data_IF_325527244325
#
_entry.id   IF_325527244325
#
_cell.length_a   1.000
_cell.length_b   1.000
_cell.length_c   1.000
_cell.angle_alpha   90.00
_cell.angle_beta   90.00
_cell.angle_gamma   90.00
#
_symmetry.space_group_name_H-M   'P 1'
#
loop_
_entity.id
_entity.type
_entity.pdbx_description
1 polymer ?
#
# COMPACT_ATOMS: atom_id res chain seq x y z
N UNK A 1 -35.71 9.41 30.34
CA UNK A 1 -35.57 9.58 29.52
C UNK A 1 -35.37 11.53 29.64
N UNK A 2 -34.29 12.03 28.90
CA UNK A 2 -33.74 13.33 29.03
C UNK A 2 -33.67 14.17 27.52
N UNK A 3 -35.08 14.39 27.15
CA UNK A 3 -34.94 14.82 25.60
C UNK A 3 -35.52 16.29 25.33
N UNK A 4 -34.30 16.95 25.07
CA UNK A 4 -34.75 18.18 25.09
C UNK A 4 -34.31 19.20 26.05
N UNK A 5 -33.60 18.55 27.09
CA UNK A 5 -33.31 19.00 28.70
C UNK A 5 -32.08 19.96 28.47
N UNK A 6 -31.57 21.02 29.60
CA UNK A 6 -30.41 21.87 29.58
C UNK A 6 -30.08 21.39 30.99
N UNK A 7 -28.56 20.72 31.27
CA UNK A 7 -28.30 20.53 32.50
C UNK A 7 -27.04 22.09 32.86
N UNK A 8 -27.71 22.48 33.46
CA UNK A 8 -26.45 24.22 33.63
C UNK A 8 -25.94 24.07 34.54
N UNK A 9 -25.39 22.78 35.45
CA UNK A 9 -24.47 22.71 36.11
C UNK A 9 -24.41 21.04 36.12
N UNK A 10 -22.89 20.80 36.49
CA UNK A 10 -22.55 19.67 36.57
C UNK A 10 -23.81 18.24 36.50
N UNK A 11 -23.30 17.27 36.10
CA UNK A 11 -24.17 16.27 35.36
C UNK A 11 -23.90 14.91 35.69
N UNK A 12 -24.05 14.34 36.88
CA UNK A 12 -23.05 12.94 37.83
C UNK A 12 -24.02 12.16 37.13
N UNK A 13 -23.64 11.02 36.28
CA UNK A 13 -24.51 9.80 36.01
C UNK A 13 -23.06 8.38 36.54
N UNK A 14 -22.54 8.42 36.72
CA UNK A 14 -21.41 7.89 37.35
C UNK A 14 -21.89 6.94 37.65
N UNK A 15 -21.30 5.48 37.14
CA UNK A 15 -21.43 4.09 37.33
C UNK A 15 -23.25 4.04 37.54
N UNK A 16 -23.90 4.92 36.76
CA UNK A 16 -25.28 4.64 36.53
C UNK A 16 -25.90 3.53 35.38
N UNK A 17 -27.24 2.84 35.71
CA UNK A 17 -27.76 1.89 34.84
C UNK A 17 -28.75 2.44 34.47
N UNK A 18 -28.96 2.43 33.09
CA UNK A 18 -30.22 1.73 32.22
C UNK A 18 -30.43 0.62 32.01
N UNK A 19 -31.73 0.51 32.06
CA UNK A 19 -31.76 -0.80 31.57
C UNK A 19 -33.01 -1.06 30.49
N UNK A 20 -33.50 0.57 29.95
CA UNK A 20 -34.13 0.43 29.02
C UNK A 20 -33.06 1.32 27.73
N UNK A 21 -33.77 2.00 26.85
CA UNK A 21 -33.31 2.62 26.32
C UNK A 21 -33.35 4.45 26.81
N UNK A 22 -31.93 4.70 27.04
CA UNK A 22 -31.59 5.54 27.32
C UNK A 22 -31.68 7.28 26.20
N UNK A 23 -32.37 7.93 26.45
CA UNK A 23 -32.84 9.40 25.50
C UNK A 23 -31.98 10.47 26.29
N UNK A 24 -30.93 11.28 25.69
CA UNK A 24 -30.63 12.62 25.94
C UNK A 24 -30.46 13.42 24.40
N UNK A 25 -31.04 12.77 23.27
CA UNK A 25 -30.94 13.93 22.21
C UNK A 25 -31.56 15.35 22.09
N UNK A 26 -31.04 16.36 21.65
CA UNK A 26 -30.75 17.72 21.57
C UNK A 26 -31.04 18.31 23.19
N UNK A 27 -30.48 17.64 23.70
CA UNK A 27 -30.01 18.44 24.88
C UNK A 27 -28.73 19.32 25.20
N UNK A 28 -28.47 19.69 26.18
CA UNK A 28 -27.03 20.77 26.26
C UNK A 28 -26.90 20.33 27.71
N UNK A 29 -25.56 20.32 27.83
CA UNK A 29 -25.10 20.06 29.17
C UNK A 29 -23.88 21.24 29.04
N UNK A 30 -24.13 22.42 29.71
CA UNK A 30 -23.41 23.65 29.84
C UNK A 30 -21.97 23.18 30.80
N UNK A 31 -21.74 22.16 31.34
CA UNK A 31 -20.57 22.08 32.47
C UNK A 31 -20.03 20.73 32.48
N UNK A 32 -19.21 20.47 33.56
CA UNK A 32 -19.02 18.50 33.16
C UNK A 32 -19.84 17.99 33.83
N UNK A 33 -20.05 16.57 32.67
CA UNK A 33 -20.27 15.12 32.76
C UNK A 33 -19.72 14.24 33.22
N UNK A 34 -20.11 13.53 33.82
CA UNK A 34 -19.18 12.04 33.99
C UNK A 34 -20.52 11.26 33.69
N UNK A 35 -20.24 10.24 32.91
CA UNK A 35 -20.90 8.59 32.21
C UNK A 35 -20.14 7.72 32.32
N UNK A 36 -19.01 8.46 33.40
CA UNK A 36 -18.13 6.84 33.53
C UNK A 36 -18.33 5.98 34.43
N UNK A 37 -17.74 4.56 33.91
CA UNK A 37 -18.45 2.82 33.95
C UNK A 37 -19.96 2.99 34.13
N UNK A 38 -20.74 3.83 33.50
CA UNK A 38 -22.03 3.98 33.28
C UNK A 38 -22.40 2.51 32.20
N UNK A 39 -23.72 1.82 32.59
CA UNK A 39 -24.38 0.96 31.71
C UNK A 39 -25.53 1.23 30.91
N UNK A 40 -25.57 1.31 29.74
CA UNK A 40 -26.45 1.41 29.16
C UNK A 40 -26.75 -0.30 27.77
N UNK A 41 -28.19 -0.31 28.90
CA UNK A 41 -28.43 -1.93 28.00
C UNK A 41 -29.25 -1.83 27.12
N UNK A 42 -30.06 -1.04 26.89
CA UNK A 42 -31.05 -0.40 25.45
C UNK A 42 -30.03 0.78 25.04
N UNK A 43 -30.63 1.36 23.76
CA UNK A 43 -30.22 1.61 22.49
C UNK A 43 -30.27 3.42 23.16
N UNK A 44 -28.99 4.29 23.58
CA UNK A 44 -28.85 5.09 23.58
C UNK A 44 -28.80 6.19 22.82
N UNK A 45 -29.18 7.63 22.69
CA UNK A 45 -29.38 8.36 21.52
C UNK A 45 -28.96 9.75 22.37
N UNK A 46 -28.10 10.25 21.89
CA UNK A 46 -27.18 11.60 22.18
C UNK A 46 -27.73 12.43 20.86
N UNK A 47 -28.09 12.36 19.94
CA UNK A 47 -28.36 12.95 18.68
C UNK A 47 -28.59 14.30 18.73
N UNK A 48 -27.44 15.17 18.47
CA UNK A 48 -27.53 16.77 18.52
C UNK A 48 -27.45 17.02 19.62
N UNK A 49 -26.98 16.62 20.81
CA UNK A 49 -26.71 16.92 22.19
C UNK A 49 -25.57 17.97 21.74
N UNK A 50 -25.10 18.94 23.16
CA UNK A 50 -24.15 19.61 22.87
C UNK A 50 -23.08 19.64 24.35
N UNK A 51 -22.19 19.23 24.29
CA UNK A 51 -21.70 19.56 25.65
C UNK A 51 -20.51 20.48 25.64
N UNK A 52 -21.07 21.48 26.31
CA UNK A 52 -20.30 22.69 26.33
C UNK A 52 -18.97 22.57 27.31
N UNK A 53 -18.60 21.49 28.00
CA UNK A 53 -17.46 21.46 29.10
C UNK A 53 -16.95 20.24 28.33
N UNK A 54 -15.94 19.80 29.41
CA UNK A 54 -15.44 18.48 29.43
C UNK A 54 -16.51 17.28 29.68
N UNK A 55 -16.52 16.28 28.64
CA UNK A 55 -17.24 15.26 29.02
C UNK A 55 -16.24 13.84 29.25
N UNK A 56 -17.11 12.72 30.38
CA UNK A 56 -16.36 11.78 30.38
C UNK A 56 -17.08 10.29 30.59
N UNK A 57 -16.42 9.52 29.32
CA UNK A 57 -17.28 8.11 28.94
C UNK A 57 -16.39 6.81 29.78
N UNK A 58 -15.09 6.92 30.27
CA UNK A 58 -14.05 5.99 30.62
C UNK A 58 -15.02 4.90 30.92
N UNK A 59 -14.83 3.74 30.53
CA UNK A 59 -15.25 2.47 30.86
C UNK A 59 -17.14 2.47 31.05
N UNK A 60 -17.62 3.33 29.91
CA UNK A 60 -18.91 3.12 29.81
C UNK A 60 -19.49 2.04 28.93
N UNK A 61 -19.99 1.14 29.02
CA UNK A 61 -21.28 0.53 28.10
C UNK A 61 -22.07 0.73 27.75
N UNK A 62 -22.09 0.20 25.77
CA UNK A 62 -23.32 0.70 25.14
C UNK A 62 -23.39 -0.08 24.71
N UNK A 63 -25.29 -0.92 24.51
CA UNK A 63 -25.23 -1.60 23.52
C UNK A 63 -25.36 -0.80 22.04
N UNK A 64 -26.54 -0.10 21.79
CA UNK A 64 -26.07 0.86 20.49
C UNK A 64 -25.95 2.21 21.07
N UNK A 65 -25.03 3.16 20.59
CA UNK A 65 -25.12 4.41 20.80
C UNK A 65 -25.58 5.44 19.14
N UNK A 66 -25.92 6.11 19.30
CA UNK A 66 -26.04 7.65 18.27
C UNK A 66 -25.49 9.06 18.85
N UNK A 67 -24.39 9.18 18.42
CA UNK A 67 -23.50 10.48 18.52
C UNK A 67 -23.88 11.40 17.56
N UNK A 68 -24.73 11.68 16.15
CA UNK A 68 -25.10 12.22 15.21
C UNK A 68 -24.93 13.30 15.49
N UNK A 69 -24.53 14.08 14.51
CA UNK A 69 -24.24 16.05 14.96
C UNK A 69 -24.06 16.14 16.44
N UNK A 70 -23.33 15.34 17.24
CA UNK A 70 -23.20 15.75 18.98
C UNK A 70 -21.76 16.77 18.57
N UNK A 71 -21.93 17.96 19.23
CA UNK A 71 -20.72 18.80 19.35
C UNK A 71 -20.46 19.33 20.70
N UNK A 72 -19.11 18.38 20.95
CA UNK A 72 -17.83 18.53 21.81
C UNK A 72 -16.86 19.51 21.85
N UNK A 73 -17.48 20.11 23.02
CA UNK A 73 -16.48 21.76 22.80
C UNK A 73 -15.04 21.82 23.53
N UNK A 74 -15.23 20.79 24.39
CA UNK A 74 -13.21 20.35 25.69
C UNK A 74 -13.30 18.97 25.41
N UNK A 75 -12.68 18.61 25.80
CA UNK A 75 -11.99 17.56 26.24
C UNK A 75 -13.04 16.45 25.95
N UNK A 76 -13.24 15.03 25.17
CA UNK A 76 -13.79 14.14 25.61
C UNK A 76 -12.57 12.38 25.74
N UNK A 77 -13.07 11.96 26.93
CA UNK A 77 -12.02 10.87 26.86
C UNK A 77 -13.72 9.24 26.83
N UNK A 78 -13.63 8.54 25.59
CA UNK A 78 -14.04 7.37 25.72
C UNK A 78 -13.17 5.84 26.26
N UNK A 79 -11.98 6.30 27.30
CA UNK A 79 -11.20 5.08 27.30
C UNK A 79 -11.96 4.32 27.66
N UNK A 80 -10.93 2.87 27.38
CA UNK A 80 -11.69 1.58 27.63
C UNK A 80 -13.50 1.81 27.76
N UNK A 81 -13.92 2.28 27.03
CA UNK A 81 -15.63 2.34 26.61
C UNK A 81 -15.69 1.14 25.52
N UNK A 82 -16.84 0.53 25.67
CA UNK A 82 -17.53 -0.82 24.87
C UNK A 82 -18.66 -0.47 24.03
N UNK A 83 -18.86 -0.39 22.85
CA UNK A 83 -19.72 -0.04 22.22
C UNK A 83 -20.42 -1.11 21.30
N UNK A 84 -21.97 -1.36 21.13
CA UNK A 84 -22.12 -2.57 19.70
C UNK A 84 -21.58 -1.95 18.70
N UNK A 85 -23.06 -1.55 17.98
CA UNK A 85 -22.98 -0.22 17.15
C UNK A 85 -23.06 1.33 17.41
N UNK A 86 -22.19 1.89 16.63
CA UNK A 86 -22.11 3.13 17.39
C UNK A 86 -22.16 4.47 15.81
N UNK A 87 -22.84 5.55 15.66
CA UNK A 87 -22.48 6.24 14.81
C UNK A 87 -21.78 7.88 15.16
N UNK A 88 -20.94 8.10 15.09
CA UNK A 88 -20.13 9.31 15.28
C UNK A 88 -20.37 10.13 14.05
N UNK A 89 -21.12 9.74 13.11
CA UNK A 89 -21.04 10.83 12.16
C UNK A 89 -21.59 12.10 12.43
N UNK A 90 -21.26 13.35 11.29
CA UNK A 90 -21.39 14.93 11.11
C UNK A 90 -20.85 15.06 12.98
N UNK A 91 -19.78 14.78 14.25
CA UNK A 91 -19.60 14.71 14.61
C UNK A 91 -18.70 15.82 14.92
N UNK A 92 -18.67 16.65 16.07
CA UNK A 92 -17.91 17.66 16.13
C UNK A 92 -16.52 17.73 17.74
N UNK A 93 -15.76 17.42 17.52
CA UNK A 93 -14.84 17.14 18.35
C UNK A 93 -13.74 18.67 18.49
N UNK A 94 -13.75 19.38 19.30
CA UNK A 94 -13.56 20.90 19.26
C UNK A 94 -12.32 20.83 20.04
N UNK A 95 -12.39 20.16 20.70
CA UNK A 95 -11.31 19.58 22.05
C UNK A 95 -10.41 18.45 21.35
N UNK A 96 -9.41 17.72 22.08
CA UNK A 96 -8.81 17.01 22.17
C UNK A 96 -10.23 15.75 22.60
N UNK A 97 -9.69 14.29 21.44
CA UNK A 97 -10.45 13.19 22.24
C UNK A 97 -9.73 11.77 21.85
N UNK A 98 -10.02 10.71 22.96
CA UNK A 98 -9.16 9.86 23.09
C UNK A 98 -10.28 8.58 23.15
N UNK A 99 -9.87 7.57 22.35
CA UNK A 99 -10.27 6.47 22.76
C UNK A 99 -9.66 4.99 23.04
N UNK A 100 -8.77 5.47 23.71
CA UNK A 100 -7.48 4.28 23.95
C UNK A 100 -8.41 3.36 24.80
N UNK A 101 -7.36 2.03 24.58
CA UNK A 101 -8.43 0.80 24.98
C UNK A 101 -9.71 0.78 24.56
N UNK A 102 -10.32 1.26 23.63
CA UNK A 102 -11.95 1.33 23.46
C UNK A 102 -11.85 0.11 22.64
N UNK A 103 -13.55 -0.69 22.63
CA UNK A 103 -13.67 -1.79 22.14
C UNK A 103 -14.79 -1.44 21.01
N UNK A 104 -15.31 -1.61 20.01
CA UNK A 104 -15.94 -1.56 18.86
C UNK A 104 -16.58 -2.94 18.55
N UNK A 105 -17.49 -3.36 18.69
CA UNK A 105 -17.69 -4.75 18.78
C UNK A 105 -18.51 -5.07 17.34
N UNK A 106 -19.23 -4.22 16.77
CA UNK A 106 -20.29 -4.21 15.68
C UNK A 106 -19.19 -2.75 14.91
N UNK A 107 -20.31 -2.18 13.79
CA UNK A 107 -20.23 -1.15 12.52
C UNK A 107 -19.90 0.16 13.54
N UNK A 108 -18.83 0.66 13.19
CA UNK A 108 -18.57 1.77 13.36
C UNK A 108 -18.64 3.18 12.29
N UNK A 109 -18.91 4.42 12.61
CA UNK A 109 -19.08 5.30 11.87
C UNK A 109 -18.69 6.77 12.48
N UNK A 110 -17.50 7.34 11.62
CA UNK A 110 -17.11 8.83 11.69
C UNK A 110 -17.49 9.42 10.56
N UNK A 111 -18.22 9.14 9.69
CA UNK A 111 -18.59 9.66 8.12
C UNK A 111 -18.62 11.54 8.88
N UNK A 112 -17.72 12.19 7.98
CA UNK A 112 -18.06 13.56 7.77
C UNK A 112 -18.03 14.37 9.42
N UNK A 113 -17.05 13.48 10.09
CA UNK A 113 -17.03 13.85 11.74
C UNK A 113 -15.50 14.56 11.23
N UNK A 114 -15.20 15.78 12.15
CA UNK A 114 -14.48 16.84 12.12
C UNK A 114 -13.36 16.39 13.69
N UNK A 115 -12.33 16.19 13.74
CA UNK A 115 -11.28 16.86 14.72
C UNK A 115 -10.66 17.52 14.94
N UNK A 116 -10.85 18.87 15.58
CA UNK A 116 -10.44 19.87 15.56
C UNK A 116 -9.18 19.74 16.04
N UNK A 117 -8.80 19.02 17.17
CA UNK A 117 -7.71 19.04 18.20
C UNK A 117 -7.37 17.33 17.90
N UNK A 118 -6.33 17.71 18.76
CA UNK A 118 -5.31 15.43 19.13
C UNK A 118 -6.73 14.69 19.00
N UNK A 119 -6.20 13.21 18.33
CA UNK A 119 -7.00 12.28 18.44
C UNK A 119 -6.29 11.00 18.56
N UNK A 120 -7.11 9.99 19.78
CA UNK A 120 -6.16 9.25 19.74
C UNK A 120 -6.96 7.56 19.99
N UNK A 121 -6.55 6.80 19.24
CA UNK A 121 -7.18 5.69 18.79
C UNK A 121 -6.44 4.37 19.29
N UNK A 122 -5.51 4.90 20.20
CA UNK A 122 -4.36 4.14 20.66
C UNK A 122 -5.13 2.72 21.51
N UNK A 123 -4.38 1.35 20.58
CA UNK A 123 -5.21 -0.19 21.37
C UNK A 123 -6.32 -0.07 21.38
N UNK A 124 -7.60 0.55 20.49
CA UNK A 124 -8.76 0.95 19.88
C UNK A 124 -9.02 -0.32 19.23
N UNK A 125 -9.72 -1.39 19.50
CA UNK A 125 -9.89 -2.67 18.94
C UNK A 125 -11.27 -2.40 18.30
N UNK A 126 -11.43 -2.42 16.39
CA UNK A 126 -12.35 -2.74 15.75
C UNK A 126 -12.86 -3.74 15.02
N UNK A 127 -13.71 -4.31 15.93
CA UNK A 127 -14.97 -5.81 15.84
C UNK A 127 -15.67 -5.90 14.18
N UNK A 128 -16.61 -4.98 13.96
CA UNK A 128 -16.85 -4.69 12.92
C UNK A 128 -16.42 -3.52 12.00
N UNK A 129 -17.08 -3.64 10.30
CA UNK A 129 -16.63 -2.22 9.94
C UNK A 129 -16.63 -0.85 10.31
N UNK A 130 -15.69 -0.27 10.00
CA UNK A 130 -15.16 0.59 10.18
C UNK A 130 -15.21 1.65 9.29
N UNK A 131 -16.04 2.95 9.44
CA UNK A 131 -15.78 4.13 8.18
C UNK A 131 -15.28 5.54 8.74
N UNK A 132 -14.14 6.21 8.12
CA UNK A 132 -13.57 7.52 8.24
C UNK A 132 -13.58 7.85 7.19
N UNK A 133 -14.93 7.92 6.24
CA UNK A 133 -15.21 8.79 4.82
C UNK A 133 -15.46 9.76 5.18
N UNK A 134 -14.62 10.51 4.77
CA UNK A 134 -14.85 12.63 4.71
C UNK A 134 -14.46 13.06 6.14
N UNK A 135 -13.76 12.14 7.15
CA UNK A 135 -13.62 12.78 7.71
C UNK A 135 -12.58 13.87 8.09
N UNK A 136 -12.52 14.82 8.67
CA UNK A 136 -11.45 15.76 8.79
C UNK A 136 -10.49 16.04 10.32
N UNK A 137 -9.51 15.76 10.38
CA UNK A 137 -8.10 15.42 11.10
C UNK A 137 -7.66 16.74 10.50
N UNK A 138 -7.49 18.21 11.93
CA UNK A 138 -6.78 19.04 11.90
C UNK A 138 -5.48 18.73 12.56
N UNK A 139 -5.48 18.29 13.49
CA UNK A 139 -3.95 17.88 14.10
C UNK A 139 -3.98 16.43 13.93
N UNK A 140 -2.35 16.14 14.92
CA UNK A 140 -2.34 14.94 14.70
C UNK A 140 -3.05 13.69 15.15
N UNK A 141 -3.19 12.69 14.98
CA UNK A 141 -4.40 11.37 15.11
C UNK A 141 -3.19 10.27 15.55
N UNK A 142 -3.37 9.24 16.15
CA UNK A 142 -2.44 8.04 16.34
C UNK A 142 -3.50 6.63 16.52
N UNK A 143 -3.13 6.34 15.70
CA UNK A 143 -3.42 4.51 15.31
C UNK A 143 -2.37 3.78 15.94
N UNK A 144 -2.10 3.57 17.30
CA UNK A 144 -0.92 2.72 17.81
C UNK A 144 -1.43 1.76 18.62
N UNK A 145 -0.77 0.59 17.56
CA UNK A 145 -1.10 -1.20 18.79
C UNK A 145 -2.78 -0.72 17.86
N UNK A 146 -3.53 -0.08 17.13
CA UNK A 146 -4.96 -0.64 16.69
C UNK A 146 -5.16 -1.84 16.34
N UNK A 147 -6.39 -2.24 16.55
CA UNK A 147 -7.02 -3.74 15.78
C UNK A 147 -8.13 -3.45 14.82
N UNK A 148 -7.70 -3.57 13.05
CA UNK A 148 -8.76 -3.07 12.49
C UNK A 148 -9.32 -5.26 11.89
N UNK A 149 -10.27 -5.26 12.72
CA UNK A 149 -10.95 -6.94 12.13
C UNK A 149 -11.33 -6.87 11.18
N UNK A 150 -12.40 -6.41 10.62
CA UNK A 150 -13.18 -6.02 9.44
C UNK A 150 -12.46 -4.59 8.87
N UNK A 151 -13.50 -4.48 7.30
CA UNK A 151 -12.80 -3.83 6.62
C UNK A 151 -13.19 -2.42 7.09
N UNK A 152 -11.46 -2.04 6.85
CA UNK A 152 -11.56 0.15 7.54
C UNK A 152 -11.50 0.79 6.25
N UNK A 153 -12.23 2.19 6.22
CA UNK A 153 -11.70 3.19 5.22
C UNK A 153 -11.73 4.74 5.53
N UNK A 154 -10.87 4.96 4.71
CA UNK A 154 -10.39 6.47 5.11
C UNK A 154 -10.93 7.64 3.78
N UNK A 155 -11.50 6.73 2.73
CA UNK A 155 -11.40 7.45 1.48
C UNK A 155 -12.12 9.30 1.52
N UNK A 156 -11.73 10.01 0.79
CA UNK A 156 -11.92 11.31 1.11
C UNK A 156 -11.89 11.81 2.13
N UNK A 157 -10.90 11.29 3.30
CA UNK A 157 -10.64 12.17 4.59
C UNK A 157 -9.90 12.80 4.27
N UNK A 158 -9.51 14.06 5.31
CA UNK A 158 -8.59 15.15 4.59
C UNK A 158 -8.22 15.12 6.25
N UNK A 159 -6.22 15.21 6.17
CA UNK A 159 -5.51 15.39 7.21
C UNK A 159 -4.91 16.77 7.14
N UNK A 160 -4.25 17.73 7.77
CA UNK A 160 -4.21 18.80 7.75
C UNK A 160 -2.71 18.51 8.26
N UNK A 161 -2.67 17.88 8.86
CA UNK A 161 -1.37 16.73 10.29
C UNK A 161 -1.28 15.47 9.70
N UNK A 162 -0.57 14.52 10.73
CA UNK A 162 -0.40 13.43 9.94
C UNK A 162 -1.27 12.46 11.10
N UNK A 163 -2.03 11.43 10.19
CA UNK A 163 -2.15 10.36 10.80
C UNK A 163 -1.26 9.18 10.81
N UNK A 164 -0.81 8.85 11.94
CA UNK A 164 0.51 8.01 12.35
C UNK A 164 -0.50 6.41 13.03
N UNK A 165 0.08 5.58 11.87
CA UNK A 165 -0.27 4.58 12.24
C UNK A 165 0.70 3.57 12.34
N UNK A 166 1.07 2.43 13.88
CA UNK A 166 2.04 2.56 14.26
C UNK A 166 1.48 1.07 14.91
N UNK A 167 2.58 -0.27 14.80
CA UNK A 167 2.36 -1.23 15.36
C UNK A 167 0.82 -1.95 14.80
N UNK A 168 0.57 -1.66 13.44
CA UNK A 168 -0.92 -2.36 13.24
C UNK A 168 -1.09 -3.59 12.22
N UNK A 169 -2.06 -3.94 12.04
CA UNK A 169 -2.27 -5.07 10.95
C UNK A 169 -2.97 -4.07 9.87
N UNK A 170 -2.75 -3.83 8.70
CA UNK A 170 -3.32 -3.34 7.86
C UNK A 170 -4.17 -3.99 6.43
N UNK A 171 -4.06 -5.22 6.94
CA UNK A 171 -4.81 -6.35 5.73
C UNK A 171 -6.40 -5.92 5.67
N UNK A 172 -6.96 -5.17 6.26
CA UNK A 172 -8.50 -4.84 6.72
C UNK A 172 -8.32 -3.02 6.28
N UNK A 173 -7.63 -2.63 6.03
CA UNK A 173 -7.61 -1.22 5.99
C UNK A 173 -7.47 -0.85 4.12
N UNK A 174 -8.23 -0.15 3.72
CA UNK A 174 -8.35 -0.06 2.28
C UNK A 174 -7.88 1.20 2.39
N UNK A 175 -7.02 1.70 1.35
CA UNK A 175 -6.58 2.80 0.40
C UNK A 175 -6.80 3.51 -0.44
N UNK A 176 -7.49 3.08 -1.25
CA UNK A 176 -8.53 3.47 -1.87
C UNK A 176 -9.51 4.65 -2.33
N UNK A 177 -9.49 5.67 -2.39
CA UNK A 177 -9.48 7.50 -2.27
C UNK A 177 -8.97 7.94 -0.99
N UNK A 178 -8.28 7.36 -0.73
CA UNK A 178 -7.40 7.96 0.61
C UNK A 178 -6.69 9.27 0.56
N UNK A 179 -6.39 10.05 0.95
CA UNK A 179 -4.68 10.99 0.63
C UNK A 179 -3.91 10.32 1.62
N UNK A 180 -3.34 9.02 1.07
CA UNK A 180 -1.94 8.26 1.61
C UNK A 180 -0.57 8.97 2.05
N UNK A 181 -0.44 10.12 0.93
CA UNK A 181 0.36 11.30 1.82
C UNK A 181 0.44 11.50 3.30
N UNK A 182 -0.68 11.71 3.69
CA UNK A 182 -1.01 12.53 4.92
C UNK A 182 -0.97 11.17 6.06
N UNK A 183 -0.33 10.16 5.64
CA UNK A 183 -0.51 8.63 6.62
C UNK A 183 1.15 8.64 6.62
N UNK A 184 1.34 8.05 7.80
CA UNK A 184 2.57 7.66 8.44
C UNK A 184 2.45 6.18 9.26
N UNK A 185 3.46 5.12 8.21
CA UNK A 185 3.28 3.75 8.49
C UNK A 185 4.41 3.71 9.34
N UNK A 186 4.29 2.94 10.28
CA UNK A 186 5.80 2.68 11.31
C UNK A 186 5.47 1.35 11.79
N UNK A 187 6.37 0.46 11.94
CA UNK A 187 6.13 -1.25 11.67
C UNK A 187 5.07 -1.81 11.69
N UNK A 188 3.90 -1.33 10.40
CA UNK A 188 3.04 -1.82 9.89
C UNK A 188 3.17 -3.65 9.33
N UNK A 189 2.51 -3.95 10.23
CA UNK A 189 2.14 -5.66 9.34
C UNK A 189 0.77 -5.81 7.66
N UNK A 190 1.89 -5.47 6.63
CA UNK A 190 0.71 -5.55 5.14
C UNK A 190 0.53 -7.15 4.78
N UNK A 191 -0.78 -7.28 4.39
CA UNK A 191 -1.16 -8.37 3.31
C UNK A 191 -0.20 -9.24 2.66
N UNK A 192 -0.34 -10.34 3.07
CA UNK A 192 0.90 -10.87 2.11
C UNK A 192 0.11 -12.17 0.75
N UNK A 193 0.11 -12.05 -0.52
CA UNK A 193 -0.10 -13.03 -1.51
C UNK A 193 1.22 -13.93 -2.33
N UNK A 194 1.08 -14.98 -2.05
CA UNK A 194 2.23 -15.63 -2.83
C UNK A 194 3.70 -15.09 -1.71
N UNK A 195 3.94 -15.06 -0.63
CA UNK A 195 4.83 -14.42 -0.69
C UNK A 195 5.31 -12.94 -0.97
N UNK A 196 4.21 -12.50 -1.02
CA UNK A 196 4.75 -10.76 -1.63
C UNK A 196 3.35 -10.12 -0.80
N UNK A 197 4.22 -8.44 -0.32
CA UNK A 197 3.00 -7.67 0.20
C UNK A 197 2.23 -7.16 -0.92
N UNK A 198 1.10 -7.10 -0.48
CA UNK A 198 -0.39 -6.61 -1.17
C UNK A 198 -0.71 -5.50 -0.42
N UNK A 199 -1.82 -4.59 -1.02
CA UNK A 199 -2.69 -3.88 -0.32
C UNK A 199 -3.96 -5.05 0.01
N UNK A 200 -4.98 -4.06 1.20
CA UNK A 200 -6.27 -4.66 0.82
C UNK A 200 -7.06 -4.72 -0.45
N UNK A 201 -6.83 -3.22 -0.72
CA UNK A 201 -7.71 -2.88 -2.40
C UNK A 201 -7.20 -4.23 -3.33
N UNK A 202 -6.17 -4.77 -3.01
CA UNK A 202 -5.97 -6.17 -4.39
C UNK A 202 -6.28 -7.06 -3.98
N UNK A 203 -6.36 -7.40 -3.08
CA UNK A 203 -7.43 -8.80 -2.24
C UNK A 203 -8.73 -8.22 -2.71
N UNK A 204 -9.78 -7.29 -2.11
CA UNK A 204 -10.98 -7.12 -2.45
C UNK A 204 -10.86 -6.63 -3.95
N UNK A 205 -10.10 -6.11 -5.07
CA UNK A 205 -10.75 -6.05 -6.43
C UNK A 205 -10.11 -7.18 -6.85
N UNK A 206 -9.87 -8.66 -6.39
CA UNK A 206 -9.65 -9.74 -6.85
C UNK A 206 -11.05 -10.56 -6.95
N UNK A 207 -12.18 -9.62 -6.66
CA UNK A 207 -13.91 -9.81 -6.25
C UNK A 207 -14.61 -9.14 -7.14
N UNK A 208 -13.74 -7.64 -7.65
CA UNK A 208 -14.76 -6.91 -8.47
C UNK A 208 -14.15 -6.50 -10.05
N UNK A 209 -14.72 -6.03 -11.10
CA UNK A 209 -14.41 -5.25 -12.22
C UNK A 209 -13.17 -4.59 -11.76
N UNK A 210 -11.99 -4.97 -12.71
CA UNK A 210 -10.40 -4.86 -12.22
C UNK A 210 -10.26 -3.21 -12.84
N UNK A 211 -9.95 -2.67 -11.96
CA UNK A 211 -9.60 -0.75 -11.68
C UNK A 211 -7.98 -1.34 -11.37
N UNK A 212 -7.28 -1.27 -12.32
CA UNK A 212 -5.89 -1.85 -12.68
C UNK A 212 -5.12 -0.33 -12.36
N UNK A 213 -5.81 0.80 -13.15
CA UNK A 213 -5.67 1.96 -12.62
C UNK A 213 -5.34 2.80 -11.46
N UNK A 214 -6.09 2.38 -10.56
CA UNK A 214 -6.43 2.88 -9.28
C UNK A 214 -5.32 2.11 -8.27
N UNK A 215 -5.15 1.00 -8.78
CA UNK A 215 -4.02 -0.18 -7.78
C UNK A 215 -2.44 0.51 -8.45
N UNK A 216 -2.77 0.75 -9.47
CA UNK A 216 -1.34 1.30 -9.82
C UNK A 216 -1.07 2.55 -9.06
N UNK A 217 -2.09 3.56 -9.25
CA UNK A 217 -1.72 4.89 -8.64
C UNK A 217 -1.57 4.66 -6.82
N UNK A 218 -2.59 3.83 -6.07
CA UNK A 218 -2.11 3.91 -4.98
C UNK A 218 -0.23 3.18 -4.71
N UNK A 219 0.08 1.96 -5.51
CA UNK A 219 1.18 1.73 -5.33
C UNK A 219 2.60 2.36 -5.81
N UNK A 220 2.21 3.52 -6.37
CA UNK A 220 2.83 4.46 -6.82
C UNK A 220 2.96 5.86 -5.60
N UNK A 221 2.21 6.17 -5.33
CA UNK A 221 1.81 6.85 -3.54
C UNK A 221 2.68 5.75 -2.71
N UNK A 222 2.43 4.80 -2.08
CA UNK A 222 3.08 4.21 -1.43
C UNK A 222 4.64 4.00 -1.52
N UNK A 223 5.33 3.79 -2.96
CA UNK A 223 6.70 3.88 -3.23
C UNK A 223 7.16 5.23 -2.75
N UNK A 224 6.64 6.13 -2.83
CA UNK A 224 7.06 7.48 -2.56
C UNK A 224 7.00 8.05 -1.52
N UNK A 225 6.27 7.29 -0.78
CA UNK A 225 6.03 7.32 0.86
C UNK A 225 7.29 6.66 1.65
N UNK A 226 7.37 5.46 1.15
CA UNK A 226 8.49 4.23 1.81
C UNK A 226 10.55 4.98 1.17
N UNK A 227 10.45 5.60 -0.10
CA UNK A 227 11.05 6.62 -0.05
C UNK A 227 11.29 7.15 0.59
N UNK A 228 10.58 8.40 0.94
CA UNK A 228 10.80 9.66 1.99
C UNK A 228 11.42 8.31 3.39
N UNK A 229 10.62 7.83 3.45
CA UNK A 229 10.64 7.57 5.12
C UNK A 229 12.48 6.38 4.79
N UNK A 230 12.67 6.34 3.85
CA UNK A 230 14.30 5.31 3.81
C UNK A 230 13.90 4.22 3.83
N UNK A 231 12.47 3.63 3.84
CA UNK A 231 12.45 1.95 3.72
C UNK A 231 12.38 1.61 2.43
N UNK A 232 13.97 1.32 1.91
CA UNK A 232 14.26 0.66 1.07
C UNK A 232 13.81 -0.78 0.32
N UNK A 233 13.33 -1.51 1.46
CA UNK A 233 11.96 -2.24 1.54
C UNK A 233 11.05 -2.74 0.69
N UNK A 234 10.02 -1.90 1.61
CA UNK A 234 8.83 -1.90 0.90
C UNK A 234 9.11 -0.47 -0.02
N UNK A 235 9.87 0.14 -0.36
CA UNK A 235 10.03 0.58 -1.20
C UNK A 235 10.36 0.00 -2.76
N UNK A 236 11.29 -0.96 -2.92
CA UNK A 236 11.41 -2.06 -3.79
C UNK A 236 9.98 -2.88 -3.92
N UNK A 237 9.30 -3.31 -3.12
CA UNK A 237 7.99 -4.19 -2.77
C UNK A 237 7.36 -3.34 -3.65
N UNK A 238 6.91 -2.22 -3.39
CA UNK A 238 5.80 -1.38 -4.15
C UNK A 238 5.93 -1.03 -5.29
N UNK A 239 7.26 -0.96 -5.74
CA UNK A 239 7.88 -0.52 -7.32
C UNK A 239 7.66 -2.12 -8.06
N UNK A 240 7.69 -2.92 -7.80
CA UNK A 240 7.54 -4.91 -8.06
C UNK A 240 6.16 -4.21 -8.50
N UNK A 241 5.14 -4.15 -7.55
CA UNK A 241 3.43 -4.13 -7.49
C UNK A 241 2.83 -3.10 -8.73
N UNK A 242 3.51 -1.81 -8.43
CA UNK A 242 3.14 -0.54 -9.54
C UNK A 242 3.81 -1.38 -10.86
N UNK A 243 4.37 -1.78 -11.29
CA UNK A 243 5.14 -2.70 -12.48
C UNK A 243 4.02 -3.25 -12.81
N UNK A 244 3.78 -4.30 -12.03
CA UNK A 244 2.92 -5.50 -12.40
C UNK A 244 1.43 -5.35 -12.69
N UNK A 245 1.02 -3.92 -11.76
CA UNK A 245 -0.28 -3.05 -12.11
C UNK A 245 -1.04 -2.60 -13.61
N UNK A 246 0.62 -1.54 -13.82
CA UNK A 246 1.00 -0.77 -14.93
C UNK A 246 0.88 -2.39 -16.70
N UNK A 247 1.39 -3.43 -15.87
CA UNK A 247 1.58 -4.36 -17.01
C UNK A 247 0.20 -4.77 -16.99
N UNK A 248 -0.65 -5.16 -15.95
CA UNK A 248 -1.93 -5.67 -16.34
C UNK A 248 -2.65 -4.87 -16.63
N UNK A 249 -2.64 -3.60 -16.94
CA UNK A 249 -3.21 -2.45 -17.12
C UNK A 249 -3.67 -2.50 -18.27
N UNK A 250 -2.23 -2.71 -19.08
CA UNK A 250 -1.19 -2.39 -20.97
C UNK A 250 -2.17 -3.85 -21.38
N UNK A 251 -2.50 -4.70 -20.73
CA UNK A 251 -3.22 -6.31 -21.39
C UNK A 251 -4.08 -6.26 -20.99
N UNK A 252 -5.28 -5.45 -20.28
CA UNK A 252 -6.72 -5.29 -20.17
C UNK A 252 -7.28 -4.14 -21.34
N UNK A 253 -6.58 -3.18 -21.25
CA UNK A 253 -7.18 -1.86 -22.09
C UNK A 253 -7.29 -2.65 -23.55
N UNK A 254 -8.03 -2.58 -24.16
CA UNK A 254 -8.17 -3.16 -25.48
C UNK A 254 -7.91 -2.26 -26.54
N UNK A 255 -7.20 -1.24 -26.41
CA UNK A 255 -7.10 -0.12 -27.14
C UNK A 255 -5.37 -0.56 -28.02
N UNK A 256 -6.08 -1.52 -28.93
CA UNK A 256 -5.44 -1.81 -30.32
C UNK A 256 -5.00 -0.78 -31.33
N UNK A 257 -5.06 1.08 -30.94
CA UNK A 257 -5.03 1.36 -31.67
C UNK A 257 -3.82 2.57 -31.38
N UNK A 258 -2.95 2.10 -30.78
CA UNK A 258 -1.39 3.33 -30.70
C UNK A 258 -0.11 2.13 -30.74
N UNK A 259 0.40 2.81 -31.75
CA UNK A 259 1.93 1.68 -31.77
C UNK A 259 2.56 2.32 -30.39
N UNK A 260 2.78 3.42 -29.63
CA UNK A 260 2.93 3.29 -28.17
C UNK A 260 2.62 2.35 -27.10
N UNK A 261 1.54 1.94 -27.40
CA UNK A 261 0.94 1.09 -26.27
C UNK A 261 1.27 -0.39 -26.40
N UNK A 262 1.51 -0.59 -28.08
CA UNK A 262 2.51 -2.33 -28.10
C UNK A 262 3.87 -2.13 -27.76
N UNK A 263 4.79 -0.98 -28.06
CA UNK A 263 6.06 -0.87 -27.62
C UNK A 263 6.45 -1.00 -26.00
N UNK A 264 5.36 -0.16 -25.52
CA UNK A 264 5.25 -0.23 -23.77
C UNK A 264 4.86 -1.59 -22.89
N UNK A 265 3.76 -2.18 -23.85
CA UNK A 265 3.50 -3.35 -23.41
C UNK A 265 4.28 -5.21 -24.01
N UNK A 266 5.35 -4.42 -25.06
CA UNK A 266 6.52 -5.56 -25.57
C UNK A 266 7.62 -4.71 -24.48
N UNK A 267 8.37 -3.63 -24.14
CA UNK A 267 9.01 -3.17 -23.19
C UNK A 267 8.90 -4.01 -21.50
N UNK A 268 7.66 -3.90 -21.24
CA UNK A 268 7.43 -4.16 -19.83
C UNK A 268 7.57 -5.81 -19.70
N UNK A 269 7.05 -6.30 -20.85
CA UNK A 269 6.76 -7.86 -20.60
C UNK A 269 8.62 -8.41 -20.66
N UNK A 270 9.26 -7.70 -21.98
CA UNK A 270 10.83 -8.39 -21.42
C UNK A 270 11.24 -7.56 -20.56
N UNK A 271 11.19 -6.35 -19.96
CA UNK A 271 11.63 -6.09 -18.73
C UNK A 271 11.14 -6.99 -17.35
N UNK A 272 10.24 -7.68 -17.40
CA UNK A 272 9.88 -8.28 -16.04
C UNK A 272 10.32 -10.06 -16.36
N UNK A 273 10.03 -10.32 -17.88
CA UNK A 273 11.15 -11.69 -18.41
C UNK A 273 12.18 -11.26 -17.80
N UNK A 274 13.33 -11.14 -18.54
CA UNK A 274 14.29 -10.61 -17.83
C UNK A 274 15.73 -10.09 -16.73
N UNK A 275 14.51 -9.68 -15.76
CA UNK A 275 15.26 -8.88 -14.49
C UNK A 275 13.68 -9.08 -13.34
N UNK A 276 12.74 -9.64 -13.79
CA UNK A 276 11.37 -8.86 -12.12
C UNK A 276 11.32 -7.85 -12.73
N UNK A 277 11.32 -7.01 -13.05
CA UNK A 277 11.29 -5.58 -13.00
C UNK A 277 12.49 -4.68 -11.88
N UNK A 278 13.97 -5.61 -12.37
CA UNK A 278 15.13 -5.08 -11.09
C UNK A 278 15.26 -5.54 -10.00
N UNK A 279 14.74 -6.25 -9.48
CA UNK A 279 14.09 -7.01 -7.94
C UNK A 279 14.57 -8.25 -8.28
N UNK A 280 14.66 -9.13 -9.28
CA UNK A 280 15.44 -10.76 -8.77
C UNK A 280 16.66 -10.88 -9.62
N UNK A 281 17.39 -10.85 -9.01
CA UNK A 281 18.70 -11.01 -8.98
C UNK A 281 19.42 -12.63 -9.89
N UNK A 282 18.18 -13.56 -9.17
CA UNK A 282 18.30 -15.09 -9.68
C UNK A 282 17.76 -15.23 -11.57
N UNK A 283 16.56 -14.28 -11.63
CA UNK A 283 16.25 -14.36 -12.82
C UNK A 283 17.14 -13.61 -13.95
N UNK A 284 17.35 -12.28 -13.76
CA UNK A 284 18.58 -11.67 -14.11
C UNK A 284 20.02 -12.32 -14.29
N UNK A 285 20.72 -13.06 -13.34
CA UNK A 285 21.86 -14.13 -13.34
C UNK A 285 21.58 -14.96 -14.98
N UNK A 286 20.24 -15.43 -15.18
CA UNK A 286 19.85 -16.54 -15.80
C UNK A 286 20.14 -16.23 -17.33
N UNK A 287 19.87 -15.15 -17.17
CA UNK A 287 19.47 -14.42 -18.96
C UNK A 287 20.69 -13.70 -18.99
N UNK A 288 21.17 -12.78 -18.19
CA UNK A 288 22.91 -12.72 -18.28
C UNK A 288 23.38 -14.20 -19.04
N UNK A 289 23.99 -15.36 -17.95
CA UNK A 289 24.58 -16.83 -18.96
C UNK A 289 23.74 -17.07 -20.30
N UNK A 290 22.92 -17.32 -20.30
CA UNK A 290 22.18 -17.28 -21.65
C UNK A 290 22.56 -16.25 -22.64
N UNK A 291 22.77 -15.12 -22.38
CA UNK A 291 23.21 -13.87 -23.39
C UNK A 291 24.68 -14.20 -23.42
N UNK A 292 25.56 -14.54 -22.70
CA UNK A 292 26.62 -15.25 -22.28
C UNK A 292 26.60 -16.37 -23.44
N UNK A 293 26.07 -17.34 -23.41
CA UNK A 293 26.09 -18.76 -24.11
C UNK A 293 25.33 -18.69 -25.84
N UNK A 294 24.63 -17.99 -25.62
CA UNK A 294 23.85 -17.53 -27.16
C UNK A 294 24.82 -17.73 -28.05
N UNK A 295 26.16 -16.33 -28.11
CA UNK A 295 27.10 -16.50 -28.97
C UNK A 295 27.78 -17.38 -29.34
N UNK A 296 28.07 -18.45 -28.61
CA UNK A 296 28.70 -19.73 -28.67
C UNK A 296 27.69 -20.52 -29.91
N UNK A 297 26.36 -20.55 -29.78
CA UNK A 297 25.60 -21.06 -30.86
C UNK A 297 26.03 -20.35 -32.03
N UNK A 298 25.82 -19.28 -32.07
CA UNK A 298 25.42 -18.19 -33.02
C UNK A 298 26.77 -18.28 -33.63
N UNK A 299 28.00 -18.73 -33.47
CA UNK A 299 29.51 -18.89 -33.75
C UNK A 299 29.47 -20.35 -34.23
N UNK A 300 29.73 -20.88 -34.01
CA UNK A 300 29.06 -22.24 -34.53
C UNK A 300 28.11 -22.28 -35.72
N UNK A 301 26.84 -21.46 -35.91
CA UNK A 301 26.06 -21.94 -36.51
C UNK A 301 26.64 -21.02 -38.13
N UNK A 302 26.78 -19.38 -37.82
CA UNK A 302 27.31 -18.43 -38.59
C UNK A 302 28.19 -17.35 -38.44
N UNK A 303 28.82 -18.14 -37.30
CA UNK A 303 30.46 -17.33 -37.28
C UNK A 303 31.39 -17.10 -38.25
N UNK A 304 32.50 -16.27 -37.71
CA UNK A 304 33.71 -16.28 -38.65
C UNK A 304 34.44 -17.52 -38.83
N UNK A 305 34.16 -17.85 -40.66
CA UNK A 305 34.87 -19.33 -40.71
C UNK A 305 36.15 -19.52 -41.19
N UNK A 306 37.23 -20.46 -40.63
CA UNK A 306 37.96 -20.44 -40.99
C UNK A 306 38.39 -21.37 -42.43
N UNK A 307 38.62 -21.16 -43.34
CA UNK A 307 38.69 -21.75 -44.41
C UNK A 307 40.12 -22.55 -44.69
N UNK A 308 39.76 -24.03 -44.51
CA UNK A 308 41.09 -25.27 -44.74
C UNK A 308 40.57 -25.92 -46.23
N UNK A 309 42.37 -25.65 -47.05
CA UNK A 309 41.65 -26.05 -48.31
C UNK A 309 42.62 -27.67 -48.10
N UNK A 310 41.52 -29.07 -48.45
CA UNK A 310 41.73 -30.25 -47.89
C UNK A 310 41.41 -30.98 -49.32
N UNK A 311 42.42 -31.11 -50.33
CA UNK A 311 42.12 -31.97 -51.27
C UNK A 311 40.88 -31.07 -52.65
N UNK A 312 41.30 -29.81 -52.41
CA UNK A 312 40.91 -28.96 -53.87
C UNK A 312 39.28 -28.68 -53.32
N UNK A 313 38.81 -29.15 -52.14
CA UNK A 313 37.68 -28.49 -51.66
C UNK A 313 37.77 -28.03 -50.27
N UNK A 314 37.34 -26.38 -50.19
CA UNK A 314 37.24 -25.13 -49.38
C UNK A 314 36.02 -25.92 -47.70
N UNK A 315 36.95 -26.29 -46.74
CA UNK A 315 36.02 -26.85 -45.54
C UNK A 315 36.03 -25.83 -44.87
N UNK A 316 35.08 -25.73 -44.06
CA UNK A 316 34.93 -24.63 -43.00
C UNK A 316 35.41 -25.55 -41.34
N UNK A 317 36.61 -24.88 -41.43
CA UNK A 317 37.01 -25.72 -39.66
C UNK A 317 36.70 -24.91 -39.04
N UNK A 318 36.42 -25.87 -37.59
CA UNK A 318 35.61 -25.06 -36.38
C UNK A 318 36.72 -25.17 -34.82
N UNK A 319 38.23 -25.69 -35.28
CA UNK A 319 39.33 -25.58 -35.00
C UNK A 319 39.30 -24.19 -33.46
N UNK A 320 38.47 -22.97 -34.16
CA UNK A 320 38.78 -21.46 -34.01
C UNK A 320 37.75 -21.29 -33.02
N UNK A 321 36.53 -22.42 -32.89
CA UNK A 321 35.31 -22.03 -32.31
C UNK A 321 35.01 -21.12 -31.07
N UNK A 322 35.46 -21.47 -29.70
CA UNK A 322 36.03 -20.22 -28.80
C UNK A 322 36.75 -19.39 -29.03
N UNK A 323 37.46 -19.16 -29.75
CA UNK A 323 38.13 -18.09 -30.25
C UNK A 323 36.78 -17.15 -30.95
N UNK A 324 36.22 -17.48 -31.68
CA UNK A 324 34.70 -16.84 -32.63
C UNK A 324 33.64 -16.58 -31.47
N UNK A 325 33.55 -17.24 -30.35
CA UNK A 325 32.49 -17.12 -29.30
C UNK A 325 33.20 -15.85 -29.00
N UNK A 326 34.32 -16.21 -28.47
CA UNK A 326 34.98 -15.14 -26.93
C UNK A 326 34.90 -13.75 -27.85
N UNK A 327 35.07 -13.44 -29.52
CA UNK A 327 35.06 -12.29 -30.14
C UNK A 327 33.88 -11.50 -30.50
N UNK A 328 32.27 -12.36 -29.92
CA UNK A 328 31.30 -11.82 -30.01
C UNK A 328 30.90 -11.14 -28.45
N UNK A 329 31.75 -11.61 -27.27
CA UNK A 329 32.05 -11.02 -25.56
C UNK A 329 32.21 -9.63 -25.79
N UNK A 330 31.91 -8.95 -24.81
CA UNK A 330 32.13 -7.83 -24.24
C UNK A 330 33.15 -7.42 -23.95
N UNK A 331 34.45 -6.66 -23.88
CA UNK A 331 36.02 -6.28 -23.49
C UNK A 331 36.92 -7.54 -24.05
N UNK A 332 36.66 -8.33 -24.84
CA UNK A 332 37.83 -9.23 -25.39
C UNK A 332 38.16 -8.72 -26.33
N UNK A 333 39.32 -8.78 -26.40
CA UNK A 333 40.44 -7.96 -27.77
C UNK A 333 40.95 -9.07 -28.12
N UNK A 334 40.08 -9.82 -29.14
CA UNK A 334 40.39 -10.94 -29.72
C UNK A 334 40.30 -10.74 -31.37
N UNK A 335 41.83 -10.72 -32.42
CA UNK A 335 42.06 -10.55 -33.63
C UNK A 335 41.57 -11.55 -34.30
N UNK A 336 40.64 -11.56 -35.17
CA UNK A 336 40.85 -13.12 -35.89
C UNK A 336 41.07 -12.95 -37.33
N UNK A 337 42.64 -13.16 -37.26
CA UNK A 337 43.62 -12.67 -38.76
C UNK A 337 42.98 -13.97 -39.00
N UNK A 338 42.94 -14.01 -40.89
CA UNK A 338 42.62 -15.12 -41.70
C UNK A 338 41.01 -15.52 -41.74
N UNK A 339 40.46 -15.11 -40.54
CA UNK A 339 38.44 -15.53 -40.67
C UNK A 339 37.94 -14.62 -41.83
N UNK A 340 37.24 -15.85 -42.49
CA UNK A 340 35.74 -14.80 -43.15
C UNK A 340 35.20 -14.08 -42.47
N UNK A 341 34.73 -12.87 -42.10
CA UNK A 341 33.86 -12.11 -41.34
C UNK A 341 32.52 -11.39 -42.52
N UNK A 342 31.52 -11.64 -41.88
CA UNK A 342 30.57 -11.23 -42.62
C UNK A 342 29.59 -10.06 -42.11
N UNK A 343 29.21 -9.06 -42.63
CA UNK A 343 28.78 -7.85 -42.01
C UNK A 343 27.48 -7.89 -40.92
N UNK A 344 27.15 -9.30 -41.13
CA UNK A 344 26.32 -9.67 -40.11
C UNK A 344 26.61 -10.48 -39.05
N UNK A 345 28.11 -10.38 -39.14
CA UNK A 345 28.90 -10.92 -37.84
C UNK A 345 29.23 -9.44 -36.76
N UNK A 346 29.26 -8.53 -37.69
CA UNK A 346 29.74 -7.25 -37.40
C UNK A 346 28.79 -6.76 -36.39
N UNK A 347 27.28 -6.64 -37.13
CA UNK A 347 26.05 -6.56 -36.58
C UNK A 347 25.93 -7.18 -35.16
N UNK A 348 25.87 -8.61 -35.21
CA UNK A 348 26.04 -9.80 -34.20
C UNK A 348 26.35 -9.31 -33.11
N UNK A 349 28.23 -8.82 -33.17
CA UNK A 349 28.93 -8.63 -32.14
C UNK A 349 28.38 -7.59 -31.43
N UNK A 350 27.95 -6.15 -32.22
CA UNK A 350 27.55 -5.02 -31.53
C UNK A 350 26.09 -5.54 -30.80
N UNK A 351 25.26 -6.00 -31.52
CA UNK A 351 23.99 -6.55 -30.72
C UNK A 351 24.24 -7.01 -29.09
N UNK A 352 25.42 -8.49 -28.76
CA UNK A 352 25.61 -8.91 -28.30
C UNK A 352 26.54 -8.39 -27.31
N UNK A 353 27.39 -7.54 -27.43
CA UNK A 353 27.62 -6.53 -27.02
C UNK A 353 27.04 -5.43 -25.54
N UNK A 354 26.24 -4.88 -26.74
CA UNK A 354 24.91 -4.04 -26.44
C UNK A 354 23.98 -5.26 -24.97
N UNK A 355 23.45 -6.35 -25.73
CA UNK A 355 22.67 -6.91 -24.93
C UNK A 355 23.40 -7.34 -23.91
N UNK A 356 24.49 -7.56 -23.53
CA UNK A 356 25.17 -8.36 -22.57
C UNK A 356 25.90 -7.30 -21.15
N UNK A 357 26.10 -6.06 -21.86
CA UNK A 357 26.71 -4.89 -20.98
C UNK A 357 24.91 -4.58 -20.39
N UNK A 358 23.65 -3.96 -21.15
CA UNK A 358 22.71 -3.96 -19.96
C UNK A 358 22.25 -4.83 -19.26
N UNK A 359 22.17 -6.14 -19.27
CA UNK A 359 21.86 -7.46 -18.85
C UNK A 359 22.78 -7.36 -17.73
N UNK A 360 24.37 -7.51 -17.34
CA UNK A 360 24.99 -7.24 -16.25
C UNK A 360 24.78 -6.16 -15.57
N UNK A 361 24.12 -5.12 -16.29
CA UNK A 361 23.75 -3.64 -15.64
C UNK A 361 22.51 -3.77 -14.73
N UNK A 362 21.30 -4.62 -15.32
CA UNK A 362 20.52 -5.44 -14.88
C UNK A 362 20.54 -6.13 -13.52
N UNK A 363 21.20 -7.11 -13.94
CA UNK A 363 21.74 -7.91 -12.86
C UNK A 363 22.75 -7.29 -11.49
N UNK A 364 23.59 -6.46 -12.31
CA UNK A 364 24.09 -5.45 -10.58
C UNK A 364 23.22 -4.86 -9.77
N UNK A 365 22.27 -4.26 -10.80
CA UNK A 365 20.76 -3.15 -9.97
C UNK A 365 20.31 -4.49 -9.39
N UNK A 366 19.83 -5.21 -9.50
CA UNK A 366 18.98 -6.57 -8.98
C UNK A 366 19.70 -7.07 -7.69
N UNK A 367 20.94 -7.20 -7.98
CA UNK A 367 21.79 -7.58 -6.42
C UNK A 367 21.75 -6.56 -5.71
N UNK A 368 22.29 -5.44 -5.79
CA UNK A 368 22.19 -3.98 -4.90
C UNK A 368 20.68 -4.03 -3.96
N UNK A 369 19.84 -4.36 -5.26
CA UNK A 369 18.88 -3.93 -4.50
C UNK A 369 17.68 -5.12 -3.28
N UNK A 370 18.43 -6.32 -3.74
CA UNK A 370 18.30 -7.95 -2.91
C UNK A 370 19.29 -7.70 -1.44
N UNK A 371 20.69 -6.86 -1.89
CA UNK A 371 21.87 -6.35 -0.61
C UNK A 371 21.51 -5.77 0.47
N UNK A 372 20.48 -4.64 0.36
CA UNK A 372 19.95 -3.81 0.94
C UNK A 372 18.50 -4.37 1.61
N UNK A 373 18.25 -5.16 1.10
CA UNK A 373 17.06 -5.86 2.19
C UNK A 373 17.88 -6.94 3.07
#
# INVERSE_FOLDING_TARGET
>A
MFYNVQFRGIADFNSSQFNDDAYFNVSEFRDVVDFSRSEFRGDTNFFKGQFRDGCNFYKGRFNNADFRYVEFQKIISFNSATFGEVEFDMVSFKGSVTFEETCFLESTSFHNSIFYDYSNFEKAEFYGETNFKHALFKEWTYFRTAVFNKKTTFAGAISKETILIEDTNLSNLTLAETNIESFKFVECTWPELKDRQVICDEILNLEKENNFLRLEEIYRRLKKISRDNNDEILASAWHYKEKEMLRKRLHHENKWTSPKTLFLRAINNIYWAISGYGEEPLRACVFLLLFIACPLLMAYQFGPFYKVISNGEIINSNDHLVSCWLWYLPLTKITLDGANISDWNHFFKAAFNLLITIQAALFAFALRNKLRR
#
